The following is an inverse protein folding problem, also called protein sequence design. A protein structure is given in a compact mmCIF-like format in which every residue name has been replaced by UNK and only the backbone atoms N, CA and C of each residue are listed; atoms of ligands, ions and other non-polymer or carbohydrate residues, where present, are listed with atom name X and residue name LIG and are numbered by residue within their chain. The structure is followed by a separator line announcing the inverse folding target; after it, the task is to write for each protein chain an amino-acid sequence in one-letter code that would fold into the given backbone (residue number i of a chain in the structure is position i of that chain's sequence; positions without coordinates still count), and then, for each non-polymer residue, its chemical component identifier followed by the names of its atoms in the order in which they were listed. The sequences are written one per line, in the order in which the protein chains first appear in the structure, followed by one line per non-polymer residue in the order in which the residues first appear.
data_IF_579080114147
#
_entry.id   IF_579080114147
#
_cell.length_a   1.000
_cell.length_b   1.000
_cell.length_c   1.000
_cell.angle_alpha   90.00
_cell.angle_beta   90.00
_cell.angle_gamma   90.00
#
_symmetry.space_group_name_H-M   'P 1'
#
loop_
_entity.id
_entity.type
_entity.pdbx_description
1 polymer ?
#
# COMPACT_ATOMS: atom_id res chain seq x y z
N UNK A 1 46.27 43.79 27.49
CA UNK A 1 45.37 43.61 26.74
C UNK A 1 44.90 43.99 25.54
N UNK A 2 44.87 42.94 24.92
CA UNK A 2 44.60 42.67 23.58
C UNK A 2 43.34 42.93 23.09
N UNK A 3 43.15 43.86 22.59
CA UNK A 3 41.51 44.20 21.85
C UNK A 3 41.11 44.06 20.87
N UNK A 4 40.05 42.35 21.23
CA UNK A 4 39.79 42.46 19.90
C UNK A 4 38.97 42.86 19.47
N UNK A 5 39.38 43.40 18.13
CA UNK A 5 38.33 44.15 17.40
C UNK A 5 37.33 43.51 17.01
N UNK A 6 35.91 44.57 17.15
CA UNK A 6 34.56 44.34 17.06
C UNK A 6 34.31 43.77 15.43
N UNK A 7 35.26 44.13 14.28
CA UNK A 7 35.29 43.65 12.94
C UNK A 7 35.61 41.98 13.40
N UNK A 8 36.33 41.92 14.01
CA UNK A 8 36.72 40.01 14.29
C UNK A 8 35.73 39.21 14.51
N UNK A 9 34.71 40.10 15.73
CA UNK A 9 33.71 39.29 15.82
C UNK A 9 32.63 39.11 15.11
N UNK A 10 32.11 40.19 14.63
CA UNK A 10 31.30 40.24 12.91
C UNK A 10 31.49 39.01 12.46
N UNK A 11 32.69 39.22 12.00
CA UNK A 11 33.37 38.39 10.86
C UNK A 11 32.92 36.78 11.46
N UNK A 12 33.35 35.96 12.97
CA UNK A 12 33.25 35.33 13.23
C UNK A 12 31.55 34.53 13.19
N UNK A 13 30.99 35.82 14.12
CA UNK A 13 29.12 35.86 13.88
C UNK A 13 28.56 35.23 12.46
N UNK A 14 29.36 36.19 11.68
CA UNK A 14 29.16 35.79 10.15
C UNK A 14 29.27 34.42 9.53
N UNK A 15 30.44 33.93 9.50
CA UNK A 15 30.52 32.55 9.56
C UNK A 15 29.80 31.17 10.05
N UNK A 16 29.88 31.64 11.19
CA UNK A 16 29.24 30.85 12.05
C UNK A 16 28.07 30.51 11.63
N UNK A 17 26.64 31.50 11.21
CA UNK A 17 25.69 31.87 10.63
C UNK A 17 25.45 31.18 9.23
N UNK A 18 26.74 31.72 8.73
CA UNK A 18 26.59 30.57 7.11
C UNK A 18 26.77 28.91 7.34
N UNK A 19 27.30 28.25 8.16
CA UNK A 19 27.42 27.28 8.33
C UNK A 19 26.13 26.81 8.99
N UNK A 20 25.17 27.04 9.38
CA UNK A 20 23.91 26.54 9.92
C UNK A 20 22.89 25.77 8.55
N UNK A 21 22.96 26.26 7.62
CA UNK A 21 22.54 25.49 6.55
C UNK A 21 22.86 24.10 5.98
N UNK A 22 23.40 23.00 6.51
CA UNK A 22 23.25 21.85 5.86
C UNK A 22 21.94 21.53 5.91
N UNK A 23 21.64 20.87 4.89
CA UNK A 23 20.49 20.15 4.76
C UNK A 23 20.94 18.95 5.67
N UNK A 24 19.86 18.32 6.11
CA UNK A 24 20.01 16.67 6.90
C UNK A 24 19.84 15.71 5.43
N UNK A 25 21.28 14.42 5.64
CA UNK A 25 21.04 13.90 4.52
C UNK A 25 20.31 12.83 4.33
N UNK A 26 19.28 12.76 3.11
CA UNK A 26 18.37 12.13 3.14
C UNK A 26 18.50 10.57 3.08
N UNK A 27 17.98 9.80 4.00
CA UNK A 27 18.46 8.14 4.37
C UNK A 27 17.32 7.39 3.81
N UNK A 28 17.92 6.21 2.92
CA UNK A 28 16.52 5.18 2.47
C UNK A 28 16.81 4.14 3.33
N UNK A 29 16.28 3.52 4.03
CA UNK A 29 16.46 1.92 4.10
C UNK A 29 15.11 1.08 3.87
N UNK A 30 15.49 0.30 3.02
CA UNK A 30 14.37 -0.89 2.81
C UNK A 30 13.80 -1.89 4.14
N UNK A 31 12.54 -1.33 4.28
CA UNK A 31 12.31 -2.72 5.10
C UNK A 31 11.68 -3.88 4.36
N UNK A 32 11.38 -5.24 4.80
CA UNK A 32 10.60 -6.09 4.40
C UNK A 32 9.02 -5.57 4.80
N UNK A 33 8.41 -6.40 3.40
CA UNK A 33 7.09 -6.22 3.77
C UNK A 33 6.21 -7.27 4.63
N UNK A 34 5.08 -6.37 5.15
CA UNK A 34 4.33 -7.44 6.10
C UNK A 34 4.38 -9.22 6.37
N UNK A 35 4.35 -9.28 5.09
CA UNK A 35 4.98 -11.01 4.63
C UNK A 35 6.37 -11.67 4.76
N UNK A 36 7.04 -10.19 5.35
CA UNK A 36 8.43 -10.87 5.44
C UNK A 36 9.47 -10.99 4.31
N UNK A 37 8.67 -10.65 2.88
CA UNK A 37 9.32 -10.31 1.82
C UNK A 37 10.19 -9.07 1.44
N UNK A 38 11.35 -9.73 1.00
CA UNK A 38 12.58 -8.39 1.32
C UNK A 38 12.64 -7.62 -0.71
N UNK A 39 11.64 -6.71 -1.36
CA UNK A 39 12.25 -5.92 -2.16
C UNK A 39 13.08 -6.00 -2.52
N UNK A 40 13.34 -4.93 -3.75
CA UNK A 40 14.92 -4.35 -4.32
C UNK A 40 14.31 -3.05 -4.56
N UNK A 41 15.09 -1.79 -4.12
CA UNK A 41 15.46 -0.61 -4.19
C UNK A 41 15.97 -0.20 -4.84
N UNK A 42 16.65 1.24 -6.32
CA UNK A 42 17.74 1.77 -6.35
C UNK A 42 17.66 2.99 -6.46
N UNK A 43 18.37 3.72 -5.06
CA UNK A 43 18.60 5.08 -5.06
C UNK A 43 19.38 5.58 -5.67
N UNK A 44 19.00 6.76 -6.86
CA UNK A 44 20.26 7.12 -7.22
C UNK A 44 20.00 8.65 -7.21
N UNK A 45 21.09 9.87 -7.32
CA UNK A 45 21.22 11.04 -7.12
C UNK A 45 21.87 11.54 -8.73
N UNK A 46 21.91 12.60 -8.51
CA UNK A 46 23.50 13.25 -9.62
C UNK A 46 24.47 13.11 -10.12
N UNK A 47 25.14 12.02 -9.17
CA UNK A 47 26.74 11.40 -9.15
C UNK A 47 26.57 9.97 -9.11
N UNK A 48 25.54 9.07 -8.73
CA UNK A 48 25.70 7.65 -9.38
C UNK A 48 24.26 7.15 -8.51
N UNK A 49 24.25 5.84 -8.23
CA UNK A 49 22.90 4.63 -8.18
C UNK A 49 23.76 3.67 -6.80
N UNK A 50 22.82 3.14 -6.17
CA UNK A 50 22.82 2.36 -5.34
C UNK A 50 21.97 1.56 -5.43
N UNK A 51 21.77 0.06 -5.34
CA UNK A 51 20.63 -0.92 -5.25
C UNK A 51 20.93 -1.30 -3.78
N UNK A 52 19.71 -1.57 -3.34
CA UNK A 52 19.11 -1.99 -1.77
C UNK A 52 18.16 -2.96 -2.15
N UNK A 53 18.83 -4.45 -1.73
CA UNK A 53 18.09 -5.78 -1.74
C UNK A 53 18.15 -6.35 -0.41
N UNK A 54 18.63 -6.18 0.90
CA UNK A 54 18.92 -6.99 1.91
C UNK A 54 17.64 -5.91 2.83
N UNK A 55 17.11 -6.44 3.68
CA UNK A 55 16.02 -6.14 4.61
C UNK A 55 17.12 -5.37 5.54
N UNK A 56 16.49 -3.89 6.30
CA UNK A 56 17.30 -2.91 7.13
C UNK A 56 18.41 -2.67 5.94
N UNK A 57 18.81 -2.88 5.37
CA UNK A 57 19.81 -2.38 4.21
C UNK A 57 19.88 -0.62 4.02
N UNK A 58 20.32 -0.02 4.21
CA UNK A 58 20.72 1.37 4.36
C UNK A 58 21.38 2.43 3.28
N UNK A 59 20.92 3.29 2.56
CA UNK A 59 21.74 3.94 1.52
C UNK A 59 21.10 5.85 1.87
N UNK A 60 22.49 6.37 2.69
CA UNK A 60 22.89 7.44 2.94
C UNK A 60 23.16 8.22 1.33
N UNK A 61 21.88 8.85 0.93
CA UNK A 61 21.93 9.89 -0.22
C UNK A 61 21.81 11.36 0.09
N UNK A 62 23.35 11.90 0.20
CA UNK A 62 23.74 12.66 0.83
C UNK A 62 23.73 13.88 -0.28
N UNK A 63 23.50 15.51 0.13
CA UNK A 63 23.25 16.56 -0.77
C UNK A 63 24.60 16.77 -0.98
N UNK A 64 26.11 16.32 -0.53
CA UNK A 64 27.06 16.89 -0.70
C UNK A 64 28.26 16.39 -2.23
N UNK A 65 27.20 16.54 -3.14
CA UNK A 65 28.26 15.59 -4.77
C UNK A 65 28.67 14.55 -4.17
N UNK A 66 28.30 13.43 -3.33
CA UNK A 66 28.63 12.36 -3.39
C UNK A 66 27.56 11.36 -4.01
N UNK A 67 28.64 10.15 -4.57
CA UNK A 67 27.28 9.52 -4.63
C UNK A 67 26.77 8.57 -3.75
N UNK A 68 25.49 8.50 -3.91
CA UNK A 68 24.67 7.20 -3.37
C UNK A 68 25.37 6.39 -2.74
N UNK A 69 25.75 6.17 -1.23
CA UNK A 69 26.69 5.09 -0.56
C UNK A 69 25.45 4.19 0.29
N UNK A 70 25.94 2.75 0.19
CA UNK A 70 25.48 2.04 1.01
C UNK A 70 26.41 1.80 1.80
N UNK A 71 25.18 1.80 3.43
CA UNK A 71 25.94 1.73 4.77
C UNK A 71 25.62 0.42 5.32
N UNK A 72 26.32 -0.30 6.36
CA UNK A 72 25.91 -1.02 6.86
C UNK A 72 24.32 -1.21 7.29
N UNK A 73 23.90 -2.60 7.06
CA UNK A 73 22.18 -2.57 7.32
C UNK A 73 22.28 -2.60 8.96
N UNK A 74 21.58 -2.25 9.17
CA UNK A 74 20.78 -2.31 10.37
C UNK A 74 19.87 -3.04 11.05
N UNK A 75 20.78 -4.13 12.25
CA UNK A 75 19.50 -4.89 12.97
C UNK A 75 18.09 -4.39 13.35
N UNK A 76 16.92 -5.18 12.97
CA UNK A 76 15.31 -5.04 13.11
C UNK A 76 15.34 -4.15 14.33
N UNK A 77 15.69 -4.72 15.22
CA UNK A 77 15.17 -4.63 17.16
C UNK A 77 15.71 -2.70 16.97
N UNK A 78 17.31 -2.42 16.62
CA UNK A 78 18.02 -1.13 16.67
C UNK A 78 17.10 -0.62 15.70
N UNK A 79 16.47 -0.59 14.43
CA UNK A 79 15.45 0.02 13.77
C UNK A 79 14.67 -0.16 14.50
N UNK A 80 13.12 -0.88 14.88
CA UNK A 80 12.16 -0.57 15.48
C UNK A 80 12.21 0.14 16.67
N UNK A 81 13.24 0.17 17.45
CA UNK A 81 13.34 0.84 18.81
C UNK A 81 13.59 2.40 18.13
N UNK A 82 14.23 2.85 17.39
CA UNK A 82 14.39 4.02 16.52
C UNK A 82 12.81 4.44 16.16
N UNK A 83 12.60 3.95 15.47
CA UNK A 83 11.17 4.27 14.99
C UNK A 83 10.38 4.07 15.39
N UNK A 84 9.96 3.65 16.70
CA UNK A 84 8.73 3.08 17.16
C UNK A 84 7.60 3.83 17.16
N UNK A 85 7.89 5.02 17.62
CA UNK A 85 6.75 5.66 17.32
C UNK A 85 6.14 5.78 16.11
N UNK A 86 6.81 5.74 15.05
CA UNK A 86 6.56 5.76 13.60
C UNK A 86 6.01 4.59 13.21
N UNK A 87 6.47 3.53 13.28
CA UNK A 87 5.89 2.06 13.21
C UNK A 87 4.76 1.95 13.93
N UNK A 88 4.49 2.64 15.32
CA UNK A 88 3.29 2.36 15.88
C UNK A 88 1.84 3.28 15.53
N UNK A 89 2.58 4.14 14.70
CA UNK A 89 1.62 5.06 14.25
C UNK A 89 1.23 5.06 12.68
N UNK A 90 1.95 3.45 11.82
CA UNK A 90 1.56 3.08 10.80
C UNK A 90 -0.02 2.22 10.55
N UNK A 91 -0.87 2.72 9.78
CA UNK A 91 -2.04 2.04 10.06
C UNK A 91 -2.16 0.12 9.40
N UNK A 92 -2.97 -0.39 10.05
CA UNK A 92 -2.89 -1.65 9.59
C UNK A 92 -3.11 -2.19 8.13
N UNK A 93 -2.22 -3.03 7.98
CA UNK A 93 -2.45 -3.56 6.54
C UNK A 93 -3.81 -3.80 6.16
N UNK A 94 -4.33 -3.43 4.76
CA UNK A 94 -5.31 -3.81 4.37
C UNK A 94 -5.80 -5.28 4.17
N UNK A 95 -7.30 -5.37 4.47
CA UNK A 95 -7.56 -7.16 4.51
C UNK A 95 -8.75 -7.07 3.33
N UNK A 96 -8.21 -8.11 2.69
CA UNK A 96 -8.87 -8.65 1.52
C UNK A 96 -9.59 -9.88 1.36
N UNK A 97 -10.79 -9.67 0.74
CA UNK A 97 -11.77 -11.22 0.85
C UNK A 97 -11.89 -11.14 -1.03
N UNK A 98 -12.41 -12.30 -1.05
CA UNK A 98 -12.89 -12.63 -2.60
C UNK A 98 -13.94 -13.90 -1.65
N UNK A 99 -15.41 -13.12 -2.65
CA UNK A 99 -16.47 -13.82 -2.89
C UNK A 99 -17.13 -14.13 -4.02
N UNK A 100 -17.23 -15.47 -4.51
CA UNK A 100 -17.53 -16.13 -5.48
C UNK A 100 -18.93 -16.20 -5.61
N UNK A 101 -19.63 -16.02 -6.91
CA UNK A 101 -21.30 -15.88 -7.25
C UNK A 101 -21.55 -17.01 -8.11
N UNK A 102 -22.75 -17.62 -8.29
CA UNK A 102 -22.97 -18.51 -9.02
C UNK A 102 -23.10 -17.89 -10.19
N UNK A 103 -23.25 -18.84 -11.45
CA UNK A 103 -23.44 -18.57 -12.82
C UNK A 103 -24.46 -17.50 -12.87
N UNK A 104 -24.12 -16.45 -14.14
CA UNK A 104 -25.36 -15.67 -14.29
C UNK A 104 -26.33 -14.72 -13.43
N UNK A 105 -25.77 -14.81 -11.74
CA UNK A 105 -26.24 -14.65 -10.93
C UNK A 105 -25.53 -13.50 -9.81
N UNK A 106 -26.53 -12.55 -9.13
CA UNK A 106 -25.61 -11.38 -7.96
C UNK A 106 -25.59 -12.72 -6.85
N UNK A 107 -26.39 -13.90 -6.85
CA UNK A 107 -26.27 -15.28 -5.24
C UNK A 107 -24.67 -15.70 -5.52
N UNK A 108 -24.39 -15.72 -4.22
CA UNK A 108 -23.14 -16.20 -3.67
C UNK A 108 -23.11 -17.68 -3.70
N UNK A 109 -21.77 -18.13 -4.34
CA UNK A 109 -21.95 -19.84 -3.54
C UNK A 109 -22.19 -20.07 -2.28
N UNK A 110 -22.26 -21.34 -1.84
CA UNK A 110 -22.75 -21.89 -0.82
C UNK A 110 -21.39 -21.26 -0.10
N UNK A 111 -19.89 -21.62 -0.71
CA UNK A 111 -18.65 -21.64 0.04
C UNK A 111 -18.68 -20.13 0.35
N UNK A 112 -18.70 -19.06 -0.21
CA UNK A 112 -18.80 -17.60 0.01
C UNK A 112 -19.65 -17.29 0.57
N UNK A 113 -21.31 -17.64 0.98
CA UNK A 113 -22.20 -17.25 2.12
C UNK A 113 -21.44 -17.92 3.40
N UNK A 114 -20.63 -18.79 3.50
CA UNK A 114 -20.17 -19.30 4.90
C UNK A 114 -19.10 -18.56 5.03
N UNK A 115 -18.44 -17.84 4.60
CA UNK A 115 -16.92 -17.00 4.58
C UNK A 115 -17.96 -15.42 4.54
N UNK A 116 -18.96 -15.35 4.64
CA UNK A 116 -19.37 -13.95 4.59
C UNK A 116 -19.73 -13.21 5.70
N UNK A 117 -20.25 -13.77 7.28
CA UNK A 117 -19.98 -13.69 8.17
C UNK A 117 -18.57 -13.12 8.83
N UNK A 118 -17.15 -13.73 8.58
CA UNK A 118 -16.14 -12.89 8.41
C UNK A 118 -15.94 -11.79 7.86
N UNK A 119 -16.10 -11.83 6.80
CA UNK A 119 -16.01 -10.09 6.01
C UNK A 119 -16.67 -9.37 6.85
N UNK A 120 -18.25 -9.42 6.97
CA UNK A 120 -18.35 -8.37 7.92
C UNK A 120 -17.97 -8.35 9.48
N UNK A 121 -17.29 -9.63 9.93
CA UNK A 121 -17.05 -9.09 11.48
C UNK A 121 -15.66 -8.32 11.25
N UNK A 122 -14.32 -8.82 9.97
CA UNK A 122 -13.50 -7.51 9.73
C UNK A 122 -13.74 -6.34 9.51
N UNK A 123 -15.07 -5.86 8.48
CA UNK A 123 -15.56 -4.78 8.76
C UNK A 123 -15.57 -3.84 9.66
N UNK A 124 -16.84 -4.32 10.85
CA UNK A 124 -16.97 -3.87 12.14
C UNK A 124 -15.87 -3.89 13.38
N UNK A 125 -14.83 -5.01 13.11
CA UNK A 125 -13.83 -4.29 13.76
C UNK A 125 -12.38 -3.11 13.54
N UNK A 126 -12.72 -2.68 12.02
CA UNK A 126 -11.91 -1.92 11.42
C UNK A 126 -12.38 -0.56 11.73
N UNK A 127 -14.03 -0.51 12.19
CA UNK A 127 -14.73 0.92 11.86
C UNK A 127 -14.03 1.90 12.99
N UNK A 128 -13.52 3.11 12.62
CA UNK A 128 -14.00 3.87 11.29
C UNK A 128 -12.93 3.19 10.10
N UNK A 129 -13.60 2.59 8.86
CA UNK A 129 -12.66 2.53 7.71
C UNK A 129 -13.45 2.72 6.12
N UNK A 130 -12.93 2.78 5.52
CA UNK A 130 -13.27 2.68 4.29
C UNK A 130 -13.13 1.23 3.36
N UNK A 131 -14.27 1.03 2.46
CA UNK A 131 -14.04 -0.11 1.82
C UNK A 131 -14.34 0.02 0.06
N UNK A 132 -13.43 -0.82 -0.40
CA UNK A 132 -13.47 -0.97 -1.32
C UNK A 132 -13.74 -2.44 -2.21
N UNK A 133 -15.16 -2.08 -3.13
CA UNK A 133 -15.51 -3.83 -3.80
C UNK A 133 -15.29 -3.60 -5.24
N UNK A 134 -14.75 -4.45 -5.47
CA UNK A 134 -14.06 -4.58 -6.85
C UNK A 134 -15.25 -6.12 -7.93
N UNK A 135 -15.88 -5.83 -8.27
CA UNK A 135 -16.57 -6.55 -9.42
C UNK A 135 -16.01 -7.32 -10.64
N UNK A 136 -16.22 -8.43 -11.00
CA UNK A 136 -16.35 -9.48 -12.26
C UNK A 136 -16.95 -10.52 -12.34
N UNK A 137 -16.42 -10.55 -14.12
CA UNK A 137 -17.15 -11.74 -14.35
C UNK A 137 -16.22 -12.61 -15.29
N UNK A 138 -16.77 -14.32 -15.41
CA UNK A 138 -16.30 -15.07 -16.23
C UNK A 138 -16.69 -14.15 -17.89
N UNK A 139 -15.70 -14.88 -18.79
CA UNK A 139 -16.12 -14.37 -20.34
C UNK A 139 -17.05 -15.37 -20.62
N UNK A 140 -17.68 -15.66 -20.40
CA UNK A 140 -19.12 -17.06 -21.16
C UNK A 140 -19.65 -15.71 -21.11
N UNK A 141 -20.07 -14.68 -21.07
CA UNK A 141 -21.14 -13.38 -21.91
C UNK A 141 -20.49 -12.63 -22.53
N UNK A 142 -21.29 -12.07 -23.15
CA UNK A 142 -20.83 -10.69 -24.23
C UNK A 142 -20.15 -9.85 -23.21
N UNK A 143 -18.95 -8.80 -23.65
CA UNK A 143 -18.38 -7.94 -23.01
C UNK A 143 -19.02 -6.67 -22.46
N UNK A 144 -20.47 -6.37 -23.11
CA UNK A 144 -20.77 -5.49 -22.65
C UNK A 144 -22.16 -5.93 -21.14
N UNK A 145 -22.32 -6.91 -21.20
CA UNK A 145 -23.49 -7.65 -20.25
C UNK A 145 -22.53 -8.06 -18.89
N UNK A 146 -21.05 -8.42 -19.77
CA UNK A 146 -20.32 -8.62 -18.29
C UNK A 146 -19.82 -7.74 -17.30
N UNK A 147 -20.16 -6.43 -18.34
CA UNK A 147 -19.24 -5.59 -17.32
C UNK A 147 -20.24 -5.16 -16.34
N UNK A 148 -21.65 -4.94 -16.69
CA UNK A 148 -23.10 -4.82 -16.53
C UNK A 148 -23.37 -6.00 -14.93
N UNK A 149 -22.71 -7.17 -15.17
CA UNK A 149 -23.06 -8.21 -14.09
C UNK A 149 -22.27 -7.73 -13.04
N UNK A 150 -21.18 -7.65 -13.33
CA UNK A 150 -19.60 -6.98 -12.77
C UNK A 150 -20.19 -6.05 -11.73
N UNK A 151 -20.70 -5.11 -12.22
CA UNK A 151 -21.23 -3.91 -11.73
C UNK A 151 -22.60 -4.37 -10.50
N UNK A 152 -23.15 -4.94 -11.01
CA UNK A 152 -24.18 -5.50 -10.05
C UNK A 152 -23.72 -6.85 -9.27
N UNK A 153 -22.69 -7.30 -9.46
CA UNK A 153 -22.22 -8.08 -7.97
C UNK A 153 -22.12 -7.07 -7.06
N UNK A 154 -21.23 -6.09 -7.48
CA UNK A 154 -20.58 -5.11 -6.76
C UNK A 154 -21.20 -4.62 -5.87
N UNK A 155 -22.32 -4.14 -6.32
CA UNK A 155 -23.26 -3.31 -5.61
C UNK A 155 -24.11 -4.22 -4.65
N UNK A 156 -24.34 -5.84 -5.05
CA UNK A 156 -24.96 -6.72 -3.99
C UNK A 156 -23.76 -6.79 -2.81
N UNK A 157 -23.01 -6.79 -3.51
CA UNK A 157 -21.60 -6.78 -1.78
C UNK A 157 -21.81 -5.90 -0.96
N UNK A 158 -22.04 -4.71 -1.33
CA UNK A 158 -22.21 -2.95 -1.18
C UNK A 158 -23.57 -3.02 -0.18
N UNK A 159 -24.09 -3.64 -0.79
CA UNK A 159 -25.77 -3.37 0.10
C UNK A 159 -25.47 -4.46 1.40
N UNK A 160 -25.12 -5.86 1.69
CA UNK A 160 -24.46 -6.63 2.41
C UNK A 160 -23.94 -5.88 3.68
N UNK A 161 -22.76 -4.90 2.95
CA UNK A 161 -21.87 -4.51 4.09
C UNK A 161 -22.35 -3.20 4.77
N UNK A 162 -23.65 -2.39 3.82
CA UNK A 162 -24.22 -1.15 4.54
C UNK A 162 -25.09 -1.85 5.37
N UNK A 163 -25.70 -3.23 5.78
CA UNK A 163 -26.63 -4.06 7.01
C UNK A 163 -25.86 -3.81 8.24
N UNK A 164 -24.40 -3.64 8.27
CA UNK A 164 -23.28 -2.95 9.01
C UNK A 164 -23.81 -1.73 9.81
N UNK A 165 -22.86 -0.85 9.06
CA UNK A 165 -23.29 0.50 8.99
C UNK A 165 -23.92 0.90 7.34
N UNK A 166 -25.14 1.95 7.51
CA UNK A 166 -25.74 2.52 6.57
C UNK A 166 -24.90 3.55 6.00
N UNK A 167 -23.94 4.08 6.61
CA UNK A 167 -23.14 4.89 5.83
C UNK A 167 -21.44 5.22 5.89
N UNK A 168 -21.31 3.56 5.51
CA UNK A 168 -19.97 3.12 5.39
C UNK A 168 -19.44 3.27 3.95
N UNK A 169 -18.33 4.18 4.62
CA UNK A 169 -17.63 4.90 3.40
C UNK A 169 -17.21 4.11 2.03
N UNK A 170 -17.80 3.98 1.19
CA UNK A 170 -17.18 2.66 0.09
C UNK A 170 -17.02 3.12 -1.21
N UNK A 171 -15.91 2.20 -1.96
CA UNK A 171 -16.03 2.99 -3.47
C UNK A 171 -16.29 1.08 -3.97
N UNK A 172 -17.14 1.70 -5.20
CA UNK A 172 -17.42 0.40 -6.04
C UNK A 172 -16.38 0.76 -7.49
N UNK A 173 -15.90 -0.43 -7.81
CA UNK A 173 -15.35 -0.61 -8.99
C UNK A 173 -15.63 -1.97 -9.82
N UNK A 174 -15.81 -1.75 -11.24
CA UNK A 174 -16.26 -2.71 -11.97
C UNK A 174 -15.31 -3.38 -13.33
N UNK A 175 -14.96 -4.84 -13.31
CA UNK A 175 -13.80 -5.13 -15.01
C UNK A 175 -14.42 -5.91 -15.53
N UNK A 176 -15.90 -6.32 -15.54
CA UNK A 176 -16.53 -7.12 -16.66
C UNK A 176 -15.61 -8.47 -16.42
N UNK A 177 -15.11 -9.27 -17.53
CA UNK A 177 -14.26 -10.25 -17.90
C UNK A 177 -12.60 -9.64 -18.25
N UNK A 178 -12.81 -8.57 -18.31
CA UNK A 178 -11.13 -7.58 -17.97
C UNK A 178 -9.88 -8.37 -17.51
N UNK A 179 -10.64 -8.37 -16.41
CA UNK A 179 -9.49 -8.75 -15.23
C UNK A 179 -9.19 -10.41 -14.93
N UNK A 180 -9.56 -11.00 -15.48
CA UNK A 180 -9.66 -12.50 -14.69
C UNK A 180 -8.60 -12.88 -14.22
N UNK A 181 -9.08 -13.76 -12.68
CA UNK A 181 -8.08 -14.22 -11.79
C UNK A 181 -7.26 -15.65 -12.43
N UNK A 182 -8.17 -16.39 -13.43
CA UNK A 182 -7.74 -17.47 -13.96
C UNK A 182 -7.95 -17.31 -15.53
N UNK A 183 -6.84 -17.10 -16.40
CA UNK A 183 -6.83 -16.67 -17.83
C UNK A 183 -7.23 -17.75 -18.25
N UNK A 184 -8.59 -17.48 -18.97
CA UNK A 184 -9.75 -18.33 -19.78
C UNK A 184 -10.11 -17.90 -21.57
N UNK A 185 -10.51 -18.88 -22.26
CA UNK A 185 -10.27 -18.28 -23.16
C UNK A 185 -11.85 -17.81 -23.10
N UNK A 186 -12.21 -16.63 -24.46
CA UNK A 186 -13.40 -16.34 -24.95
C UNK A 186 -14.72 -17.05 -24.88
N UNK A 187 -15.26 -16.89 -24.46
CA UNK A 187 -16.93 -17.50 -24.25
C UNK A 187 -16.91 -18.73 -23.11
N UNK A 188 -15.99 -19.01 -22.53
CA UNK A 188 -15.85 -20.32 -21.51
C UNK A 188 -16.01 -19.48 -20.12
N UNK A 189 -16.96 -20.55 -19.68
CA UNK A 189 -16.96 -20.16 -18.00
C UNK A 189 -16.18 -20.59 -17.40
N UNK A 190 -15.61 -19.98 -16.25
CA UNK A 190 -15.08 -20.24 -15.20
C UNK A 190 -15.32 -19.40 -14.30
N UNK A 191 -15.39 -20.20 -12.96
CA UNK A 191 -16.28 -20.42 -11.76
C UNK A 191 -15.49 -19.39 -10.73
N UNK A 192 -14.22 -19.34 -11.07
CA UNK A 192 -12.97 -18.52 -10.06
C UNK A 192 -13.09 -16.91 -10.30
N UNK A 193 -13.17 -16.31 -11.81
CA UNK A 193 -13.71 -15.25 -12.51
C UNK A 193 -14.86 -14.31 -12.39
N UNK A 194 -15.78 -14.95 -11.61
CA UNK A 194 -17.32 -14.69 -10.93
C UNK A 194 -17.29 -14.50 -9.33
N UNK A 195 -16.12 -13.37 -9.31
CA UNK A 195 -15.69 -12.80 -7.99
C UNK A 195 -16.57 -11.68 -7.88
N UNK A 196 -16.47 -10.88 -6.60
CA UNK A 196 -16.01 -9.67 -5.93
C UNK A 196 -14.99 -9.78 -5.18
N UNK A 197 -14.14 -8.80 -4.79
CA UNK A 197 -13.08 -8.52 -4.23
C UNK A 197 -13.34 -7.69 -3.43
N UNK A 198 -12.87 -7.77 -2.12
CA UNK A 198 -13.66 -6.59 -0.95
C UNK A 198 -11.99 -6.22 -0.25
N UNK A 199 -11.73 -5.26 -0.61
CA UNK A 199 -10.44 -4.31 0.56
C UNK A 199 -11.17 -3.55 1.54
N UNK A 200 -10.44 -4.00 3.03
CA UNK A 200 -10.87 -3.35 3.89
C UNK A 200 -9.38 -2.42 4.18
N UNK A 201 -9.49 -1.09 4.72
CA UNK A 201 -8.28 -0.20 4.73
C UNK A 201 -8.53 -0.39 6.54
#
# INVERSE_FOLDING_TARGET
MTTVSWRAVALVLAAALLSACSAAPTRVTLLPDHDGKVGAVVVHNAHGEQRLDQAYGRVDAGTSGAPAQATRAETRDAFEARHRTLLDAQPKPPLSFVLNFLFDSMELTPESRRKLPEVLAAVRERLPTEVTVFGYADSAGAPAYNLQLSAERARAVAAMLRKIDPDLPMQLDWFGDKSPLVPTPPGKPEPRNRRAEIQIL
#
